data_IF_589315554855
#
_entry.id   IF_589315554855
#
_cell.length_a   1.000
_cell.length_b   1.000
_cell.length_c   1.000
_cell.angle_alpha   90.00
_cell.angle_beta   90.00
_cell.angle_gamma   90.00
#
_symmetry.space_group_name_H-M   'P 1'
#
loop_
_entity.id
_entity.type
_entity.pdbx_description
1 polymer ?
#
# COMPACT_ATOMS: atom_id res chain seq x y z
N UNK A 1 7.34 -19.71 -42.24
CA UNK A 1 7.78 -19.86 -41.00
C UNK A 1 7.97 -18.02 -39.90
N UNK A 2 7.50 -16.87 -40.45
CA UNK A 2 8.03 -15.60 -40.15
C UNK A 2 6.90 -14.53 -39.91
N UNK A 3 5.61 -15.46 -39.41
CA UNK A 3 4.69 -14.21 -38.57
C UNK A 3 4.92 -14.71 -36.45
N UNK A 4 6.04 -15.54 -36.40
CA UNK A 4 5.59 -16.26 -35.14
C UNK A 4 6.93 -15.87 -34.17
N UNK A 5 8.12 -14.82 -34.43
CA UNK A 5 8.70 -14.12 -33.91
C UNK A 5 8.49 -12.52 -33.35
N UNK A 6 7.76 -12.24 -33.86
CA UNK A 6 7.45 -10.88 -33.52
C UNK A 6 6.94 -10.27 -31.98
N UNK A 7 6.43 -11.77 -31.36
CA UNK A 7 6.33 -11.39 -30.08
C UNK A 7 7.40 -12.05 -29.13
N UNK A 8 8.61 -11.98 -29.89
CA UNK A 8 9.58 -12.05 -28.35
C UNK A 8 10.81 -10.91 -27.58
N UNK A 9 10.70 -10.03 -28.59
CA UNK A 9 11.54 -8.85 -28.64
C UNK A 9 10.55 -7.99 -27.68
N UNK A 10 11.57 -7.20 -27.38
CA UNK A 10 11.26 -5.82 -26.65
C UNK A 10 11.91 -4.90 -27.75
N UNK A 11 10.26 -3.77 -27.67
CA UNK A 11 10.78 -3.15 -28.29
C UNK A 11 10.82 -1.33 -27.96
N UNK A 12 11.63 -0.43 -27.81
CA UNK A 12 12.25 0.88 -26.92
C UNK A 12 12.23 1.74 -28.25
N UNK A 13 11.78 2.93 -27.86
CA UNK A 13 12.29 4.17 -28.11
C UNK A 13 12.91 5.37 -27.49
N UNK A 14 13.96 5.37 -27.80
CA UNK A 14 15.05 6.20 -26.81
C UNK A 14 14.47 7.18 -26.87
N UNK A 15 14.00 8.14 -26.43
CA UNK A 15 13.80 9.28 -26.22
C UNK A 15 15.10 10.09 -25.69
N UNK A 16 15.46 10.99 -26.94
CA UNK A 16 16.92 11.99 -26.62
C UNK A 16 16.31 12.87 -25.80
N UNK A 17 17.68 13.44 -24.86
CA UNK A 17 17.48 13.86 -23.97
C UNK A 17 16.74 15.31 -23.87
N UNK A 18 15.55 15.24 -23.40
CA UNK A 18 14.95 16.63 -23.20
C UNK A 18 15.45 17.07 -22.11
N UNK A 19 15.46 18.93 -21.96
CA UNK A 19 15.63 19.42 -21.46
C UNK A 19 14.95 19.40 -19.40
N UNK A 20 15.22 20.01 -18.61
CA UNK A 20 15.01 19.58 -17.14
C UNK A 20 13.51 20.24 -17.01
N UNK A 21 13.00 18.89 -16.59
CA UNK A 21 11.26 19.18 -16.40
C UNK A 21 10.75 19.82 -15.09
N UNK A 22 10.02 19.98 -13.96
CA UNK A 22 9.79 20.16 -12.98
C UNK A 22 9.80 19.09 -12.23
N UNK A 23 10.32 19.37 -10.77
CA UNK A 23 10.47 18.61 -9.74
C UNK A 23 9.64 18.15 -9.15
N UNK A 24 8.95 16.64 -8.98
CA UNK A 24 7.83 16.50 -8.51
C UNK A 24 7.91 16.23 -6.90
N UNK A 25 9.03 16.72 -6.15
CA UNK A 25 9.81 16.29 -4.84
C UNK A 25 10.02 17.72 -4.43
N UNK A 26 10.93 18.47 -4.73
CA UNK A 26 11.26 20.21 -4.16
C UNK A 26 10.42 20.83 -4.67
N UNK A 27 9.72 20.92 -6.16
CA UNK A 27 9.24 21.74 -6.71
C UNK A 27 9.89 22.65 -7.76
N UNK A 28 11.31 22.52 -7.85
CA UNK A 28 12.13 23.31 -8.91
C UNK A 28 11.33 23.03 -10.45
N UNK A 29 11.54 24.66 -11.07
CA UNK A 29 10.86 23.73 -12.21
C UNK A 29 11.66 23.42 -13.92
N UNK A 30 13.07 23.45 -13.53
CA UNK A 30 13.89 22.85 -14.51
C UNK A 30 14.77 21.58 -14.23
N UNK A 31 14.72 21.15 -12.47
CA UNK A 31 15.84 20.71 -12.11
C UNK A 31 15.47 19.03 -11.83
N UNK A 32 14.25 18.44 -12.35
CA UNK A 32 14.22 17.21 -12.44
C UNK A 32 14.82 16.51 -14.04
N UNK A 33 16.31 15.49 -14.16
CA UNK A 33 16.34 15.40 -15.34
C UNK A 33 17.08 13.65 -15.48
N UNK A 34 16.43 13.24 -16.83
CA UNK A 34 16.12 11.91 -16.79
C UNK A 34 16.42 11.15 -18.46
N UNK A 35 17.23 10.41 -18.49
CA UNK A 35 17.45 9.77 -19.39
C UNK A 35 15.35 9.14 -19.64
N UNK A 36 15.11 9.06 -20.63
CA UNK A 36 13.79 8.33 -21.15
C UNK A 36 13.72 7.62 -22.56
N UNK A 37 13.12 6.50 -22.30
CA UNK A 37 12.71 5.69 -23.57
C UNK A 37 10.98 5.17 -23.70
N UNK A 38 10.19 5.20 -24.72
CA UNK A 38 9.03 4.99 -24.95
C UNK A 38 9.21 3.00 -25.15
N UNK A 39 8.44 2.22 -24.43
CA UNK A 39 8.58 1.15 -24.29
C UNK A 39 7.27 0.86 -24.76
N UNK A 40 7.41 0.40 -26.86
CA UNK A 40 6.10 -0.26 -27.10
C UNK A 40 5.85 -1.76 -26.78
N UNK A 41 6.71 -2.55 -26.44
CA UNK A 41 6.70 -3.69 -25.97
C UNK A 41 7.79 -4.43 -25.01
N UNK A 42 7.76 -4.64 -24.16
CA UNK A 42 9.07 -5.29 -23.55
C UNK A 42 9.13 -6.83 -22.49
N UNK A 43 9.55 -7.37 -22.51
CA UNK A 43 10.19 -8.55 -22.12
C UNK A 43 10.03 -8.29 -20.72
N UNK A 44 9.91 -9.15 -20.12
CA UNK A 44 9.92 -9.13 -18.39
C UNK A 44 11.73 -9.09 -18.17
N UNK A 45 12.19 -9.62 -18.67
CA UNK A 45 13.82 -10.26 -18.76
C UNK A 45 14.77 -8.68 -18.93
N UNK A 46 14.40 -8.21 -20.17
CA UNK A 46 14.84 -6.79 -20.20
C UNK A 46 14.13 -5.92 -19.69
N UNK A 47 13.35 -6.12 -18.92
CA UNK A 47 12.87 -5.03 -18.22
C UNK A 47 13.95 -5.63 -16.49
N UNK A 48 14.07 -6.91 -16.45
CA UNK A 48 14.92 -6.87 -15.06
C UNK A 48 16.36 -6.60 -15.06
N UNK A 49 16.87 -6.37 -16.46
CA UNK A 49 17.94 -6.11 -16.45
C UNK A 49 17.98 -4.58 -16.19
N UNK A 50 16.92 -3.98 -16.35
CA UNK A 50 16.93 -2.15 -16.82
C UNK A 50 16.67 -1.53 -15.29
N UNK A 51 16.09 -2.42 -14.53
CA UNK A 51 15.44 -2.42 -13.23
C UNK A 51 17.09 -2.42 -12.70
N UNK A 52 17.68 -3.42 -12.03
CA UNK A 52 19.29 -4.02 -11.81
C UNK A 52 19.80 -2.43 -12.42
N UNK A 53 19.73 -1.81 -13.18
CA UNK A 53 20.83 -0.65 -14.15
C UNK A 53 19.98 0.78 -13.77
N UNK A 54 18.92 0.54 -12.77
CA UNK A 54 18.62 1.78 -12.20
C UNK A 54 17.17 2.11 -12.51
N UNK A 55 17.02 1.86 -13.89
CA UNK A 55 15.73 1.99 -14.54
C UNK A 55 14.36 2.13 -13.91
N UNK A 56 13.57 2.71 -14.05
CA UNK A 56 11.97 2.56 -13.50
C UNK A 56 11.21 2.77 -14.43
N UNK A 57 10.03 2.21 -14.61
CA UNK A 57 9.14 2.67 -15.53
C UNK A 57 7.49 2.80 -14.86
N UNK A 58 6.55 4.09 -15.56
CA UNK A 58 5.90 4.32 -15.23
C UNK A 58 5.00 4.23 -16.41
N UNK A 59 3.74 3.41 -16.59
CA UNK A 59 2.97 2.86 -18.04
C UNK A 59 4.09 2.58 -18.74
N UNK A 60 4.50 2.90 -19.88
CA UNK A 60 4.71 2.55 -21.12
C UNK A 60 6.17 3.17 -20.92
N UNK A 61 6.46 4.14 -20.48
CA UNK A 61 7.29 5.31 -20.38
C UNK A 61 8.52 4.65 -18.93
N UNK A 62 9.99 4.34 -19.56
CA UNK A 62 10.79 3.95 -18.71
C UNK A 62 12.04 5.08 -18.60
N UNK A 63 12.42 5.55 -17.54
CA UNK A 63 13.27 6.67 -16.79
C UNK A 63 13.95 6.13 -16.02
N UNK A 64 15.51 6.72 -16.42
CA UNK A 64 16.84 6.65 -15.66
C UNK A 64 17.18 8.16 -15.07
N UNK A 65 17.31 8.77 -13.56
CA UNK A 65 17.66 9.75 -13.42
C UNK A 65 19.16 9.96 -13.34
N UNK A 66 19.52 11.63 -14.22
CA UNK A 66 20.86 11.95 -14.48
C UNK A 66 21.09 12.26 -12.59
N UNK A 67 21.93 11.60 -11.45
CA UNK A 67 22.04 12.04 -10.51
C UNK A 67 23.03 13.46 -10.17
N UNK A 68 23.94 13.55 -11.56
CA UNK A 68 25.14 15.14 -11.43
C UNK A 68 23.98 15.57 -11.69
N UNK A 69 22.92 15.76 -12.07
CA UNK A 69 22.42 16.91 -12.92
C UNK A 69 21.02 17.46 -11.94
N UNK A 70 20.07 15.79 -11.37
CA UNK A 70 18.87 16.25 -10.87
C UNK A 70 19.15 16.69 -9.00
N UNK A 71 18.17 17.71 -8.96
CA UNK A 71 18.17 18.39 -7.22
C UNK A 71 18.18 17.34 -6.54
N UNK A 72 17.12 15.98 -6.94
CA UNK A 72 16.81 15.40 -5.91
C UNK A 72 16.84 14.23 -6.16
N UNK A 73 18.60 13.50 -6.10
CA UNK A 73 18.98 11.85 -6.02
C UNK A 73 18.23 11.30 -5.76
N UNK A 74 17.95 9.86 -6.91
CA UNK A 74 16.69 9.09 -6.85
C UNK A 74 17.50 8.19 -6.79
N UNK A 75 17.79 7.34 -5.64
CA UNK A 75 18.89 6.49 -5.59
C UNK A 75 17.86 4.98 -5.34
N UNK A 76 18.50 3.88 -6.09
CA UNK A 76 17.68 2.37 -6.01
C UNK A 76 17.92 1.88 -4.79
N UNK A 77 16.93 1.45 -4.76
CA UNK A 77 17.02 0.46 -3.46
C UNK A 77 16.41 -0.81 -3.70
N UNK A 78 17.23 -1.83 -2.97
CA UNK A 78 16.79 -3.20 -2.96
C UNK A 78 16.96 -4.20 -1.70
N UNK A 79 15.78 -5.07 -1.38
CA UNK A 79 15.72 -5.60 -0.10
C UNK A 79 15.71 -7.23 -0.56
N UNK A 80 17.21 -7.39 -0.19
CA UNK A 80 17.27 -9.21 -0.01
C UNK A 80 16.04 -10.09 0.69
N UNK A 81 15.06 -10.46 0.39
CA UNK A 81 13.78 -10.97 1.24
C UNK A 81 14.06 -12.12 2.25
N UNK A 82 15.11 -12.75 1.54
CA UNK A 82 15.65 -14.14 3.05
C UNK A 82 16.53 -13.56 4.12
N UNK A 83 17.04 -12.38 4.17
CA UNK A 83 17.48 -12.43 4.94
C UNK A 83 17.08 -10.54 5.70
N UNK A 84 15.66 -10.62 5.33
CA UNK A 84 14.87 -9.47 6.06
C UNK A 84 14.59 -9.92 7.49
N UNK A 85 14.64 -9.00 8.84
CA UNK A 85 14.34 -9.67 9.64
C UNK A 85 13.76 -7.79 10.28
N UNK A 86 12.58 -8.50 10.73
CA UNK A 86 11.14 -6.99 11.47
C UNK A 86 11.89 -6.32 12.45
N UNK A 87 11.89 -4.99 12.45
CA UNK A 87 12.02 -4.07 13.19
C UNK A 87 10.80 -3.84 13.97
N UNK A 88 11.69 -3.52 15.45
CA UNK A 88 10.70 -3.24 16.45
C UNK A 88 9.39 -2.30 16.18
N UNK A 89 9.26 -1.09 15.31
CA UNK A 89 8.09 -0.40 14.71
C UNK A 89 7.94 -1.21 13.64
N UNK A 90 7.98 -1.96 13.13
CA UNK A 90 7.57 -2.79 12.09
C UNK A 90 6.66 -3.67 12.59
N UNK A 91 6.73 -4.38 13.79
CA UNK A 91 6.22 -5.41 14.21
C UNK A 91 5.09 -4.84 15.00
N UNK A 92 5.04 -3.65 15.32
CA UNK A 92 4.21 -2.61 15.79
C UNK A 92 2.64 -2.13 14.97
N UNK A 93 3.44 -1.89 13.73
CA UNK A 93 2.02 -1.87 12.75
C UNK A 93 1.87 -2.95 12.38
N UNK A 94 2.18 -4.16 12.18
CA UNK A 94 1.74 -5.47 11.81
C UNK A 94 0.96 -5.49 13.13
N UNK A 95 1.23 -5.44 14.04
CA UNK A 95 0.05 -5.96 15.56
C UNK A 95 -1.21 -4.88 15.68
N UNK A 96 -0.81 -3.42 15.23
CA UNK A 96 -2.05 -2.54 14.77
C UNK A 96 -3.03 -2.99 13.91
N UNK A 97 -2.68 -3.30 12.93
CA UNK A 97 -3.89 -4.03 11.36
C UNK A 97 -4.41 -5.33 12.08
N UNK A 98 -3.53 -6.06 13.09
CA UNK A 98 -4.03 -7.61 13.47
C UNK A 98 -5.16 -6.87 14.35
N UNK A 99 -4.75 -5.92 15.39
CA UNK A 99 -6.05 -5.15 16.54
C UNK A 99 -6.95 -4.96 16.12
N UNK A 100 -6.62 -3.66 14.53
CA UNK A 100 -8.16 -3.18 14.19
C UNK A 100 -8.73 -4.30 13.51
N UNK A 101 -8.17 -5.11 13.01
CA UNK A 101 -8.91 -6.22 12.49
C UNK A 101 -9.65 -7.33 13.63
N UNK A 102 -9.26 -7.24 14.52
CA UNK A 102 -9.75 -8.00 16.07
C UNK A 102 -11.17 -7.26 16.28
N UNK A 103 -10.56 -5.97 16.36
CA UNK A 103 -11.67 -5.41 17.55
C UNK A 103 -12.42 -4.05 16.91
N UNK A 104 -11.92 -3.43 15.86
CA UNK A 104 -12.45 -2.77 15.02
C UNK A 104 -11.46 -1.46 16.07
N UNK A 105 -10.64 -1.45 16.72
CA UNK A 105 -10.29 -0.31 17.86
C UNK A 105 -9.23 0.18 17.01
N UNK A 106 -9.39 1.40 17.14
CA UNK A 106 -8.24 3.06 16.38
C UNK A 106 -7.74 3.36 18.11
N UNK A 107 -6.46 2.44 17.85
CA UNK A 107 -5.48 2.76 19.34
C UNK A 107 -4.70 4.20 19.32
N UNK A 108 -5.63 4.52 20.13
CA UNK A 108 -5.73 6.12 20.18
C UNK A 108 -4.16 6.96 21.31
N UNK A 109 -2.92 6.26 20.06
CA UNK A 109 -1.67 6.06 20.73
C UNK A 109 -1.22 7.08 20.04
N UNK A 110 -0.30 8.27 20.25
CA UNK A 110 0.09 9.44 19.45
C UNK A 110 0.51 8.69 18.50
N UNK A 111 0.39 9.43 17.42
CA UNK A 111 1.22 9.68 15.69
C UNK A 111 2.55 9.33 16.20
N UNK A 112 3.24 9.01 16.03
CA UNK A 112 4.60 9.14 15.26
C UNK A 112 4.15 10.01 13.85
N UNK A 113 4.72 10.61 14.15
CA UNK A 113 5.27 12.11 13.25
C UNK A 113 5.19 11.58 11.73
N UNK A 114 3.88 11.45 10.90
CA UNK A 114 3.90 11.49 9.65
C UNK A 114 2.73 12.68 9.75
N UNK A 115 3.69 14.35 9.35
CA UNK A 115 2.56 15.24 9.30
C UNK A 115 1.16 15.48 8.17
N UNK A 116 0.14 14.60 8.64
CA UNK A 116 -0.77 14.69 8.32
C UNK A 116 -2.16 14.83 9.66
N UNK A 117 -2.10 16.17 9.58
CA UNK A 117 -3.30 15.99 11.07
C UNK A 117 -4.83 15.78 10.14
N UNK A 118 -5.31 14.95 10.24
CA UNK A 118 -6.34 14.43 10.52
C UNK A 118 -7.51 14.86 11.34
N UNK A 119 -7.95 16.22 10.99
CA UNK A 119 -9.15 16.29 11.19
C UNK A 119 -9.90 17.75 10.32
N UNK A 120 -10.24 17.55 9.10
CA UNK A 120 -10.66 18.00 8.05
C UNK A 120 -11.68 17.44 7.90
N UNK A 121 -13.38 17.11 8.06
CA UNK A 121 -14.28 16.91 7.46
C UNK A 121 -15.22 16.05 7.12
N UNK A 122 -16.64 15.62 6.91
CA UNK A 122 -17.63 15.10 7.74
C UNK A 122 -17.97 13.92 7.56
N UNK A 123 -18.59 12.88 8.35
CA UNK A 123 -19.16 11.75 8.75
C UNK A 123 -20.02 11.02 7.10
N UNK A 124 -20.06 11.93 6.01
CA UNK A 124 -20.95 11.41 4.96
C UNK A 124 -19.97 11.26 3.59
N UNK A 125 -19.18 11.23 2.95
CA UNK A 125 -18.75 10.63 1.65
C UNK A 125 -19.86 9.56 1.70
N UNK A 126 -21.12 9.84 0.19
CA UNK A 126 -21.88 8.84 -0.14
C UNK A 126 -21.57 7.37 -0.41
N UNK A 127 -22.08 7.01 0.68
CA UNK A 127 -22.09 5.51 1.19
C UNK A 127 -21.08 4.12 -0.07
N UNK A 128 -20.03 4.05 0.76
CA UNK A 128 -19.11 3.25 0.29
C UNK A 128 -19.98 1.76 0.42
N UNK A 129 -20.98 1.52 0.94
CA UNK A 129 -21.72 0.66 0.92
C UNK A 129 -22.68 0.65 -0.23
N UNK A 130 -23.34 2.04 -1.09
CA UNK A 130 -23.37 2.08 -2.13
C UNK A 130 -22.69 1.19 -3.63
N UNK A 131 -21.16 1.42 -3.05
CA UNK A 131 -20.42 1.37 -4.58
C UNK A 131 -20.01 -0.68 -4.23
N UNK A 132 -19.81 -0.77 -2.86
CA UNK A 132 -19.94 -2.19 -2.42
C UNK A 132 -21.05 -3.18 -2.39
N UNK A 133 -22.27 -2.54 -2.89
CA UNK A 133 -23.53 -3.27 -2.74
C UNK A 133 -23.83 -3.33 -4.16
N UNK A 134 -23.49 -2.22 -5.18
CA UNK A 134 -23.00 -2.71 -6.69
C UNK A 134 -22.39 -3.98 -7.19
N UNK A 135 -21.04 -3.65 -6.49
CA UNK A 135 -20.74 -4.86 -6.87
C UNK A 135 -20.94 -6.84 -7.00
N UNK A 136 -21.66 -7.09 -6.29
CA UNK A 136 -22.00 -8.19 -6.76
C UNK A 136 -23.16 -8.21 -7.86
N UNK A 137 -23.59 -6.87 -8.34
CA UNK A 137 -24.81 -7.07 -9.40
C UNK A 137 -23.99 -7.00 -10.72
N UNK A 138 -22.78 -6.29 -11.34
CA UNK A 138 -22.04 -6.51 -12.13
C UNK A 138 -21.76 -7.63 -12.46
N UNK A 139 -22.07 -8.92 -12.16
CA UNK A 139 -22.03 -9.85 -12.34
C UNK A 139 -22.90 -10.89 -12.89
N UNK A 140 -24.14 -10.10 -12.89
CA UNK A 140 -25.51 -11.08 -13.35
C UNK A 140 -26.14 -9.93 -14.63
N UNK A 141 -26.82 -10.80 -15.79
CA UNK A 141 -27.68 -10.00 -16.78
C UNK A 141 -28.65 -9.35 -16.08
N UNK A 142 -29.34 -8.74 -16.66
CA UNK A 142 -30.26 -7.48 -16.29
C UNK A 142 -30.41 -6.84 -14.82
N UNK A 143 -29.14 -5.80 -14.23
CA UNK A 143 -28.90 -5.66 -12.92
C UNK A 143 -29.19 -4.06 -12.69
N UNK A 144 -30.20 -3.58 -14.16
CA UNK A 144 -30.09 -2.07 -13.72
C UNK A 144 -31.47 -1.08 -12.62
N UNK A 145 -32.35 -2.43 -12.57
CA UNK A 145 -33.07 -2.30 -11.76
C UNK A 145 -33.06 -3.06 -10.49
N UNK A 146 -32.09 -3.15 -10.60
CA UNK A 146 -31.58 -4.57 -8.61
C UNK A 146 -30.44 -2.45 -8.31
N UNK A 147 -29.72 -2.01 -9.04
CA UNK A 147 -29.15 -1.24 -8.57
C UNK A 147 -29.60 -0.25 -8.54
N UNK A 148 -31.04 0.83 -9.17
CA UNK A 148 -32.03 1.74 -8.86
C UNK A 148 -32.59 1.19 -7.68
N UNK A 149 -33.07 0.50 -6.87
CA UNK A 149 -33.47 0.07 -5.77
C UNK A 149 -32.65 -0.14 -4.92
N UNK A 150 -31.67 0.01 -4.69
CA UNK A 150 -30.80 0.06 -3.91
C UNK A 150 -30.13 2.01 -3.69
N UNK A 151 -30.17 2.24 -4.75
CA UNK A 151 -30.40 4.10 -4.72
C UNK A 151 -31.44 4.39 -4.40
N UNK A 152 -33.12 3.88 -4.39
CA UNK A 152 -33.70 4.32 -3.89
C UNK A 152 -34.35 3.94 -2.34
N UNK A 153 -33.08 2.98 -1.91
CA UNK A 153 -33.40 3.06 -0.65
C UNK A 153 -32.66 3.62 0.40
N UNK A 154 -32.07 4.28 -0.43
CA UNK A 154 -30.30 5.33 0.15
C UNK A 154 -30.94 6.52 -0.03
N UNK A 155 -32.33 7.08 -0.48
CA UNK A 155 -32.93 8.26 -0.46
C UNK A 155 -32.49 9.26 -1.55
N UNK A 156 -31.97 8.76 -2.51
CA UNK A 156 -31.19 9.53 -3.97
C UNK A 156 -32.61 9.43 -4.83
N UNK A 157 -32.41 10.68 -5.46
CA UNK A 157 -33.57 10.39 -7.03
C UNK A 157 -32.56 9.68 -7.97
N UNK A 158 -33.84 8.74 -8.46
CA UNK A 158 -33.63 8.10 -9.75
C UNK A 158 -34.15 8.84 -10.83
N UNK A 159 -34.07 8.68 -12.19
CA UNK A 159 -34.64 9.30 -13.40
C UNK A 159 -35.68 8.97 -13.87
N UNK A 160 -36.97 9.58 -14.23
CA UNK A 160 -37.66 9.03 -14.48
C UNK A 160 -37.78 8.53 -15.68
N UNK A 161 -36.77 8.39 -16.88
CA UNK A 161 -37.17 7.62 -17.59
C UNK A 161 -35.39 6.63 -17.77
N UNK A 162 -35.46 5.11 -17.34
CA UNK A 162 -34.04 4.22 -17.75
C UNK A 162 -33.74 4.30 -19.20
N UNK A 163 -32.61 4.95 -19.72
CA UNK A 163 -32.13 5.33 -20.66
C UNK A 163 -31.51 3.57 -21.14
N UNK A 164 -32.29 3.23 -22.33
CA UNK A 164 -31.74 1.99 -23.18
C UNK A 164 -30.17 2.37 -23.58
N UNK A 165 -29.79 2.32 -23.01
CA UNK A 165 -27.96 1.78 -22.77
C UNK A 165 -27.29 0.52 -22.33
N UNK A 166 -26.76 0.22 -23.24
CA UNK A 166 -26.51 -0.96 -22.82
C UNK A 166 -25.34 -1.96 -22.20
N UNK A 167 -24.47 -0.86 -21.32
CA UNK A 167 -23.58 -1.05 -20.17
C UNK A 167 -23.46 -0.29 -19.09
N UNK A 168 -23.48 -0.74 -18.17
CA UNK A 168 -23.19 -0.15 -16.87
C UNK A 168 -21.92 0.61 -16.84
N UNK A 169 -20.73 0.09 -17.58
CA UNK A 169 -19.87 1.26 -17.62
C UNK A 169 -19.98 2.13 -17.88
N UNK A 170 -20.82 2.86 -19.32
CA UNK A 170 -21.27 3.81 -19.44
C UNK A 170 -21.94 4.76 -18.87
N UNK A 171 -22.46 4.09 -18.08
CA UNK A 171 -23.14 5.12 -16.17
C UNK A 171 -22.20 5.31 -15.23
N UNK A 172 -21.72 4.01 -14.72
CA UNK A 172 -20.24 4.95 -13.87
C UNK A 172 -19.46 5.66 -14.10
N UNK A 173 -19.08 5.71 -15.43
CA UNK A 173 -18.08 7.09 -16.29
C UNK A 173 -18.47 8.06 -16.57
N UNK A 174 -20.27 8.41 -15.67
CA UNK A 174 -21.33 9.95 -15.87
C UNK A 174 -20.23 10.27 -15.00
N UNK A 175 -19.01 11.37 -14.71
CA UNK A 175 -18.31 12.29 -14.27
C UNK A 175 -19.61 13.11 -13.44
N UNK A 176 -20.29 14.00 -13.68
CA UNK A 176 -21.43 14.56 -13.62
C UNK A 176 -22.39 13.76 -12.10
N UNK A 177 -22.41 12.45 -12.50
CA UNK A 177 -23.02 11.74 -10.64
C UNK A 177 -22.12 11.73 -9.76
N UNK A 178 -20.78 11.53 -10.48
CA UNK A 178 -19.61 11.39 -9.19
C UNK A 178 -19.46 12.69 -8.86
N UNK A 179 -19.35 14.15 -9.86
CA UNK A 179 -18.97 15.22 -8.99
C UNK A 179 -20.61 15.78 -7.96
N UNK A 180 -21.63 15.07 -8.38
CA UNK A 180 -22.94 15.60 -7.29
C UNK A 180 -22.92 14.49 -5.80
N UNK A 181 -22.09 13.74 -6.36
CA UNK A 181 -21.69 12.25 -4.89
C UNK A 181 -20.76 12.88 -4.11
N UNK A 182 -19.53 13.57 -4.45
CA UNK A 182 -18.36 14.36 -3.77
C UNK A 182 -18.55 15.35 -3.67
N UNK A 183 -19.05 16.47 -3.77
CA UNK A 183 -19.17 17.73 -3.95
C UNK A 183 -20.58 18.09 -3.19
N UNK A 184 -20.64 18.01 -1.70
CA UNK A 184 -21.52 18.63 -0.83
C UNK A 184 -20.71 19.88 0.10
N UNK A 185 -21.22 20.98 -0.31
CA UNK A 185 -20.51 22.26 -0.52
C UNK A 185 -20.65 22.40 1.67
N UNK A 186 -19.28 22.42 1.94
CA UNK A 186 -18.62 23.53 2.93
C UNK A 186 -18.05 24.24 2.73
N UNK A 187 -17.61 25.61 3.16
CA UNK A 187 -16.76 27.03 3.66
C UNK A 187 -15.71 26.32 4.74
N UNK A 188 -14.40 26.29 4.24
CA UNK A 188 -13.55 26.00 5.03
C UNK A 188 -12.93 27.29 5.53
N UNK A 189 -13.22 27.36 6.77
CA UNK A 189 -12.54 28.27 7.56
C UNK A 189 -10.86 27.62 8.25
N UNK A 190 -10.12 28.08 7.79
CA UNK A 190 -9.03 28.39 9.17
C UNK A 190 -8.62 28.80 9.86
N UNK A 191 -9.01 27.81 10.95
CA UNK A 191 -8.72 28.58 12.68
C UNK A 191 -6.93 27.91 12.87
N UNK A 192 -6.21 29.22 13.32
CA UNK A 192 -4.97 29.18 13.61
C UNK A 192 -5.32 29.85 15.22
N UNK A 193 -5.11 28.84 16.16
CA UNK A 193 -4.74 29.47 17.38
C UNK A 193 -3.69 29.01 17.26
N UNK A 194 -2.48 29.56 18.07
CA UNK A 194 -1.03 30.12 18.18
C UNK A 194 -0.90 29.52 19.79
N UNK A 195 -0.12 27.90 19.92
CA UNK A 195 -0.19 27.24 20.77
C UNK A 195 0.39 28.18 22.39
N UNK A 196 -0.31 28.32 23.30
CA UNK A 196 0.64 29.09 24.30
C UNK A 196 1.85 27.83 24.62
N UNK A 197 3.20 28.65 24.22
CA UNK A 197 4.60 27.47 24.44
C UNK A 197 4.41 26.81 25.64
N UNK A 198 5.52 26.11 25.67
CA UNK A 198 5.93 25.46 27.01
C UNK A 198 5.95 26.31 28.42
N UNK A 199 5.09 25.63 29.70
CA UNK A 199 5.11 26.58 30.60
C UNK A 199 6.04 25.88 31.39
N UNK A 200 6.74 26.95 31.82
CA UNK A 200 8.46 26.87 32.76
C UNK A 200 8.36 26.46 34.03
N UNK A 201 7.12 26.28 34.51
CA UNK A 201 6.57 25.69 35.91
C UNK A 201 6.74 23.93 36.01
N UNK A 202 5.99 23.16 34.88
CA UNK A 202 6.32 22.12 34.22
C UNK A 202 7.30 21.34 35.08
N UNK A 203 7.18 20.51 35.45
CA UNK A 203 9.20 19.94 36.12
C UNK A 203 8.73 18.76 34.61
N UNK A 204 10.29 18.39 34.39
CA UNK A 204 10.54 17.69 32.65
C UNK A 204 10.17 16.09 33.32
N UNK A 205 9.48 15.85 32.44
CA UNK A 205 8.71 14.34 32.55
C UNK A 205 9.60 13.66 32.47
N UNK A 206 10.54 12.89 33.18
CA UNK A 206 11.56 11.99 33.28
C UNK A 206 11.05 10.56 31.60
N UNK A 207 11.54 10.31 30.87
CA UNK A 207 11.59 9.40 30.40
C UNK A 207 11.02 7.89 30.74
N UNK A 208 9.66 7.23 30.67
CA UNK A 208 9.47 5.78 30.95
C UNK A 208 10.34 4.98 30.91
N UNK A 209 11.93 5.27 30.31
CA UNK A 209 12.76 4.24 29.95
C UNK A 209 13.16 4.10 31.42
N UNK A 210 13.96 5.04 31.68
CA UNK A 210 14.49 5.52 32.84
C UNK A 210 13.49 5.27 34.60
N UNK A 211 12.91 5.48 33.87
CA UNK A 211 11.68 4.95 35.41
C UNK A 211 11.90 3.25 35.62
N UNK A 212 11.76 2.63 34.12
CA UNK A 212 11.89 1.29 34.19
C UNK A 212 13.55 0.94 34.74
N UNK A 213 14.23 1.37 34.56
CA UNK A 213 15.59 0.98 34.55
C UNK A 213 15.82 0.66 36.35
N UNK A 214 15.22 2.02 36.52
CA UNK A 214 15.38 2.33 38.33
C UNK A 214 14.38 1.14 39.22
N UNK A 215 13.27 0.82 38.53
CA UNK A 215 12.36 -0.45 38.92
C UNK A 215 12.95 -1.44 39.02
N UNK A 216 14.25 -1.71 37.81
CA UNK A 216 14.78 -3.08 37.62
C UNK A 216 16.30 -3.21 38.71
N UNK A 217 16.82 -1.99 38.97
CA UNK A 217 18.02 -1.88 40.08
C UNK A 217 17.12 -2.20 41.85
N UNK A 218 16.16 -1.60 41.59
CA UNK A 218 15.39 -1.56 43.10
C UNK A 218 15.26 -2.86 43.47
N UNK A 219 14.21 -3.79 42.31
CA UNK A 219 13.92 -5.06 42.72
C UNK A 219 15.58 -5.97 42.51
N UNK A 220 16.33 -5.53 41.96
CA UNK A 220 17.74 -6.75 42.15
C UNK A 220 18.13 -6.34 43.60
N UNK A 221 18.74 -5.22 43.96
CA UNK A 221 18.66 -4.67 45.56
C UNK A 221 17.88 -5.28 46.34
N UNK A 222 16.55 -5.67 46.36
CA UNK A 222 15.25 -6.10 47.20
C UNK A 222 15.96 -7.85 47.01
N UNK A 223 16.53 -8.27 46.41
CA UNK A 223 17.08 -9.46 45.78
C UNK A 223 18.14 -10.07 46.54
N UNK A 224 19.31 -9.13 46.91
CA UNK A 224 20.67 -9.05 47.03
C UNK A 224 20.49 -9.35 48.79
N UNK A 225 19.66 -9.30 49.38
CA UNK A 225 19.53 -8.71 50.80
C UNK A 225 18.76 -9.39 51.75
N UNK A 226 18.74 -11.10 51.73
CA UNK A 226 18.23 -11.92 52.64
C UNK A 226 18.89 -13.48 52.49
N UNK A 227 20.11 -13.41 53.29
CA UNK A 227 20.93 -14.37 53.88
C UNK A 227 20.79 -14.39 55.46
N UNK A 228 20.28 -15.41 56.28
CA UNK A 228 21.17 -16.11 56.99
C UNK A 228 20.02 -16.71 57.67
N UNK A 229 19.38 -17.64 58.19
CA UNK A 229 18.65 -18.52 59.08
C UNK A 229 18.37 -19.64 58.57
N UNK A 230 19.44 -21.05 59.06
CA UNK A 230 19.00 -22.81 58.89
C UNK A 230 17.68 -22.89 59.59
N UNK A 231 17.27 -23.31 59.11
CA UNK A 231 16.18 -24.97 59.43
C UNK A 231 16.05 -25.58 59.03
N UNK A 232 16.00 -27.00 58.85
CA UNK A 232 15.79 -28.53 58.02
C UNK A 232 14.37 -28.91 58.20
N UNK A 233 14.02 -29.13 57.62
CA UNK A 233 13.22 -30.35 57.18
C UNK A 233 12.13 -31.10 55.73
N UNK A 234 12.08 -31.71 55.68
CA UNK A 234 11.72 -32.50 54.43
C UNK A 234 10.23 -31.96 53.43
N UNK A 235 10.15 -32.44 52.28
CA UNK A 235 9.01 -32.56 51.58
C UNK A 235 9.45 -33.20 49.68
N UNK A 236 9.39 -34.06 49.84
CA UNK A 236 9.33 -35.04 48.51
C UNK A 236 9.88 -34.29 47.14
N UNK A 237 10.37 -35.35 46.67
CA UNK A 237 10.71 -35.07 45.38
C UNK A 237 9.36 -34.74 43.93
N UNK A 238 9.17 -33.77 43.77
CA UNK A 238 7.96 -33.07 42.77
C UNK A 238 8.31 -33.05 41.59
N UNK A 239 7.92 -33.36 40.29
CA UNK A 239 8.27 -33.49 39.28
C UNK A 239 8.94 -32.10 38.45
N UNK A 240 9.77 -32.58 37.41
CA UNK A 240 10.17 -30.99 36.61
C UNK A 240 8.82 -30.89 36.19
N UNK A 241 8.79 -29.68 36.04
CA UNK A 241 7.70 -29.13 34.91
C UNK A 241 8.97 -29.30 33.72
N UNK A 242 7.90 -30.16 32.79
CA UNK A 242 8.56 -30.19 31.57
C UNK A 242 8.75 -28.52 30.54
N UNK A 243 10.36 -28.52 30.17
CA UNK A 243 10.95 -27.36 29.85
C UNK A 243 9.88 -27.10 28.79
N UNK A 244 9.26 -25.55 28.81
CA UNK A 244 8.08 -25.32 27.35
C UNK A 244 9.42 -25.03 26.51
N UNK A 245 9.17 -25.33 25.54
CA UNK A 245 9.73 -25.07 24.21
C UNK A 245 9.67 -23.29 24.07
N UNK A 246 11.52 -22.70 23.86
CA UNK A 246 11.86 -21.71 23.97
C UNK A 246 10.66 -21.04 23.11
N UNK A 247 9.79 -19.96 23.34
CA UNK A 247 9.03 -19.17 22.51
C UNK A 247 9.50 -18.81 21.29
N UNK A 248 8.97 -19.09 20.41
CA UNK A 248 10.04 -18.84 18.56
C UNK A 248 9.33 -17.36 18.56
N UNK A 249 10.21 -16.59 18.00
CA UNK A 249 9.38 -15.30 17.90
C UNK A 249 9.13 -15.58 16.46
N UNK A 250 7.38 -15.20 16.70
CA UNK A 250 6.82 -15.02 15.21
C UNK A 250 7.07 -14.42 14.13
N UNK A 251 7.51 -15.08 13.19
CA UNK A 251 7.45 -14.41 11.54
C UNK A 251 6.94 -13.30 10.93
N UNK A 252 7.00 -13.10 9.77
CA UNK A 252 6.36 -11.94 8.99
C UNK A 252 5.37 -12.61 8.61
N UNK A 253 5.11 -13.46 8.08
CA UNK A 253 4.52 -14.68 8.04
C UNK A 253 3.14 -15.17 8.61
N UNK A 254 3.64 -15.02 9.72
CA UNK A 254 2.70 -15.45 10.80
C UNK A 254 1.98 -14.16 11.00
N UNK A 255 2.59 -12.81 11.62
CA UNK A 255 1.58 -11.90 10.87
C UNK A 255 0.49 -11.83 10.31
N UNK A 256 1.23 -11.80 9.42
CA UNK A 256 0.28 -11.84 7.89
C UNK A 256 -0.62 -12.73 7.75
N UNK A 257 -0.71 -13.53 8.30
CA UNK A 257 -1.24 -14.80 8.28
C UNK A 257 -2.33 -14.80 9.17
N UNK A 258 -2.14 -14.45 10.51
CA UNK A 258 -3.18 -14.07 11.36
C UNK A 258 -4.27 -14.08 11.43
N UNK A 259 -4.42 -13.14 10.59
CA UNK A 259 -5.88 -12.32 9.73
C UNK A 259 -6.90 -13.44 9.25
N UNK A 260 -6.65 -14.77 8.84
CA UNK A 260 -7.25 -15.75 8.36
C UNK A 260 -8.63 -16.55 9.08
N UNK A 261 -8.46 -16.47 10.18
CA UNK A 261 -8.74 -17.06 11.20
C UNK A 261 -10.15 -15.95 11.45
N UNK A 262 -11.10 -16.33 11.19
CA UNK A 262 -12.57 -15.70 10.75
C UNK A 262 -13.20 -15.21 11.92
N UNK A 263 -12.80 -14.91 12.66
CA UNK A 263 -13.72 -14.32 14.37
C UNK A 263 -13.63 -12.87 14.49
N UNK A 264 -12.50 -12.34 13.27
CA UNK A 264 -12.25 -10.55 13.38
C UNK A 264 -13.48 -9.82 13.89
N UNK A 265 -13.65 -8.62 13.89
CA UNK A 265 -14.80 -7.60 13.69
C UNK A 265 -14.42 -7.46 12.15
N UNK A 266 -13.35 -7.31 11.66
CA UNK A 266 -13.31 -6.88 10.37
C UNK A 266 -12.55 -7.67 9.41
N UNK A 267 -12.83 -8.16 8.10
CA UNK A 267 -11.89 -9.03 6.78
C UNK A 267 -11.19 -8.47 6.45
N UNK A 268 -10.38 -8.92 6.51
CA UNK A 268 -9.13 -8.06 5.29
C UNK A 268 -8.58 -9.42 3.78
N UNK A 269 -9.29 -9.40 2.74
CA UNK A 269 -8.72 -9.94 1.72
C UNK A 269 -7.89 -9.57 1.10
N UNK A 270 -6.79 -9.82 0.67
CA UNK A 270 -5.83 -9.31 -0.51
C UNK A 270 -5.42 -10.58 -1.59
N UNK A 271 -5.98 -9.48 -2.69
CA UNK A 271 -6.29 -10.06 -3.57
C UNK A 271 -4.68 -10.08 -4.84
N UNK A 272 -4.08 -10.69 -5.74
CA UNK A 272 -3.38 -10.20 -6.80
C UNK A 272 -4.23 -10.47 -7.96
N UNK A 273 -4.93 -9.65 -8.83
CA UNK A 273 -5.38 -9.01 -10.05
C UNK A 273 -4.00 -8.54 -11.16
N UNK A 274 -4.17 -9.41 -12.10
CA UNK A 274 -3.12 -9.05 -13.93
C UNK A 274 -3.66 -7.96 -14.49
N UNK A 275 -3.14 -6.56 -14.26
CA UNK A 275 -3.36 -5.39 -15.20
C UNK A 275 -3.13 -5.69 -16.55
N UNK A 276 -2.23 -6.73 -17.07
CA UNK A 276 -1.59 -6.73 -18.29
C UNK A 276 -1.31 -8.34 -18.51
N UNK A 277 -1.75 -8.82 -19.75
CA UNK A 277 -2.96 -7.99 -20.29
C UNK A 277 -4.03 -8.36 -18.73
N UNK A 278 -5.31 -7.26 -18.90
CA UNK A 278 -5.93 -7.40 -17.83
C UNK A 278 -6.51 -8.44 -17.86
N UNK A 279 -6.84 -9.06 -16.22
CA UNK A 279 -8.28 -10.11 -16.43
C UNK A 279 -9.46 -9.27 -15.89
N UNK A 280 -10.51 -10.45 -15.66
CA UNK A 280 -11.88 -10.10 -15.17
C UNK A 280 -11.65 -9.51 -13.87
N UNK A 281 -11.04 -9.73 -13.35
CA UNK A 281 -10.66 -9.25 -11.89
C UNK A 281 -10.61 -7.70 -12.03
N UNK A 282 -9.78 -7.71 -12.26
CA UNK A 282 -9.13 -6.04 -12.94
C UNK A 282 -10.00 -5.45 -13.37
N UNK A 283 -10.66 -5.90 -14.66
CA UNK A 283 -11.56 -4.93 -14.97
C UNK A 283 -12.77 -4.99 -14.59
N UNK A 284 -13.33 -5.47 -13.47
CA UNK A 284 -14.11 -5.69 -12.17
C UNK A 284 -13.86 -4.72 -11.21
N UNK A 285 -13.03 -4.68 -10.85
CA UNK A 285 -12.40 -3.27 -9.91
C UNK A 285 -11.74 -1.89 -10.73
N UNK A 286 -11.77 -2.03 -11.45
CA UNK A 286 -10.65 -0.86 -11.92
C UNK A 286 -12.04 0.57 -11.81
N UNK A 287 -13.49 0.93 -11.92
CA UNK A 287 -13.81 1.56 -11.66
C UNK A 287 -13.53 2.47 -10.39
N UNK A 288 -13.21 1.40 -8.91
CA UNK A 288 -13.44 1.63 -7.72
C UNK A 288 -12.25 1.65 -7.36
N UNK A 289 -11.29 1.67 -8.14
CA UNK A 289 -10.02 1.52 -7.96
C UNK A 289 -9.29 2.82 -8.76
N UNK A 290 -9.89 3.38 -9.36
CA UNK A 290 -9.73 4.58 -9.73
C UNK A 290 -10.49 6.05 -9.05
N UNK A 291 -11.18 5.73 -8.38
CA UNK A 291 -11.81 6.18 -7.43
C UNK A 291 -10.89 6.45 -6.14
N UNK A 292 -10.47 5.03 -5.94
CA UNK A 292 -9.42 5.02 -4.52
C UNK A 292 -8.07 5.99 -5.11
N UNK A 293 -7.96 5.52 -6.33
CA UNK A 293 -6.43 6.76 -6.96
C UNK A 293 -6.85 8.14 -6.73
N UNK A 294 -8.06 8.65 -7.30
CA UNK A 294 -8.36 9.77 -7.60
C UNK A 294 -8.34 10.71 -5.94
N UNK A 295 -8.99 9.65 -5.05
CA UNK A 295 -9.20 10.41 -3.42
C UNK A 295 -7.63 10.72 -3.14
N UNK A 296 -6.67 9.11 -2.92
CA UNK A 296 -5.58 9.52 -2.78
C UNK A 296 -4.73 10.79 -3.39
N UNK A 297 -4.67 11.06 -4.87
CA UNK A 297 -4.35 11.96 -5.52
C UNK A 297 -4.87 13.48 -4.79
N UNK A 298 -6.26 13.55 -4.80
CA UNK A 298 -6.43 14.69 -4.36
C UNK A 298 -6.17 15.24 -2.87
N UNK A 299 -6.72 14.12 -1.72
CA UNK A 299 -6.33 14.53 -0.08
C UNK A 299 -4.67 14.44 0.03
N UNK A 300 -3.64 13.24 -0.41
CA UNK A 300 -2.33 13.33 -0.12
C UNK A 300 -1.69 13.88 -0.99
N UNK A 301 -1.44 13.99 -2.19
CA UNK A 301 -0.67 15.07 -3.44
C UNK A 301 -1.41 16.21 -3.43
N UNK A 302 -2.40 16.63 -2.76
CA UNK A 302 -3.50 18.12 -3.04
C UNK A 302 -3.34 18.38 -4.53
N UNK A 303 -3.44 17.13 -5.31
CA UNK A 303 -3.84 18.00 -6.62
C UNK A 303 -5.53 18.25 -6.54
N UNK A 304 -5.63 19.43 -7.79
CA UNK A 304 -6.77 19.45 -8.28
C UNK A 304 -7.66 18.55 -8.44
N UNK A 305 -9.11 18.56 -8.06
CA UNK A 305 -9.72 17.27 -8.27
C UNK A 305 -10.11 17.25 -10.07
N UNK A 306 -9.94 18.21 -10.86
CA UNK A 306 -10.42 17.91 -11.92
C UNK A 306 -8.64 17.45 -13.03
N UNK A 307 -7.61 16.93 -12.26
CA UNK A 307 -6.16 16.20 -12.53
C UNK A 307 -6.39 15.36 -12.80
N UNK A 308 -6.50 14.52 -11.52
CA UNK A 308 -6.16 12.82 -11.58
C UNK A 308 -7.93 12.53 -12.94
N UNK A 309 -7.49 12.39 -14.10
CA UNK A 309 -8.81 11.91 -15.10
C UNK A 309 -8.74 10.14 -15.02
N UNK A 310 -9.18 9.35 -15.64
CA UNK A 310 -9.18 7.94 -15.63
C UNK A 310 -8.18 7.69 -17.21
N UNK A 311 -8.42 8.26 -17.81
CA UNK A 311 -7.01 8.17 -19.04
C UNK A 311 -5.33 8.48 -18.38
N UNK A 312 -5.48 9.46 -17.42
CA UNK A 312 -4.11 9.60 -17.03
C UNK A 312 -3.88 8.40 -15.59
N UNK A 313 -4.77 7.91 -14.96
CA UNK A 313 -4.41 6.37 -14.00
C UNK A 313 -4.64 5.11 -15.02
N UNK A 314 -4.66 5.47 -16.18
CA UNK A 314 -4.48 4.22 -17.04
C UNK A 314 -3.43 3.71 -17.38
N UNK A 315 -2.80 5.14 -18.15
CA UNK A 315 -1.50 5.43 -18.91
C UNK A 315 -0.44 5.47 -17.60
N UNK A 316 -0.74 5.88 -16.53
CA UNK A 316 0.10 5.81 -15.27
C UNK A 316 0.77 4.61 -14.35
N UNK A 317 -0.47 3.87 -14.51
CA UNK A 317 -0.55 3.15 -13.42
C UNK A 317 -1.14 1.21 -13.83
N UNK A 318 -1.89 1.30 -14.76
CA UNK A 318 -3.00 0.23 -15.57
C UNK A 318 -2.11 -0.14 -16.37
N UNK A 319 -1.30 0.30 -17.71
CA UNK A 319 -1.29 0.37 -18.76
C UNK A 319 0.37 -0.38 -18.71
N UNK A 320 0.58 -1.45 -18.99
CA UNK A 320 2.13 -1.95 -19.11
C UNK A 320 2.91 -2.69 -20.28
N UNK A 321 4.05 -2.39 -20.87
CA UNK A 321 4.25 -2.81 -22.03
C UNK A 321 4.94 -4.46 -21.69
N UNK A 322 4.78 -4.91 -20.23
CA UNK A 322 5.37 -6.07 -19.90
C UNK A 322 4.68 -7.11 -20.48
N UNK A 323 5.24 -8.13 -21.65
CA UNK A 323 4.45 -9.44 -22.44
C UNK A 323 4.55 -10.28 -20.98
N UNK A 324 3.25 -10.68 -21.41
CA UNK A 324 3.36 -11.62 -20.18
C UNK A 324 3.76 -13.29 -20.46
N UNK A 325 4.79 -13.76 -19.45
CA UNK A 325 5.63 -15.35 -20.01
C UNK A 325 5.63 -15.80 -18.68
N UNK A 326 5.47 -17.08 -19.41
CA UNK A 326 5.05 -18.45 -18.22
C UNK A 326 6.23 -19.26 -18.66
N UNK A 327 6.72 -19.87 -18.19
CA UNK A 327 8.01 -20.53 -18.25
C UNK A 327 7.77 -21.87 -17.14
N UNK A 328 8.28 -22.77 -16.90
CA UNK A 328 8.08 -23.56 -15.95
C UNK A 328 8.66 -23.53 -14.67
N UNK A 329 9.77 -22.36 -14.47
CA UNK A 329 10.30 -22.15 -13.81
C UNK A 329 9.97 -20.43 -13.14
N UNK A 330 8.56 -20.15 -13.92
CA UNK A 330 7.84 -18.97 -12.94
C UNK A 330 6.82 -19.32 -12.41
N UNK A 331 6.53 -18.02 -11.43
CA UNK A 331 5.79 -18.45 -10.45
C UNK A 331 4.45 -18.67 -11.19
N UNK A 332 3.68 -19.69 -10.19
CA UNK A 332 1.66 -19.87 -10.76
C UNK A 332 1.36 -18.67 -11.63
N UNK A 333 1.42 -17.80 -10.67
CA UNK A 333 0.80 -16.44 -11.01
C UNK A 333 1.47 -15.76 -12.37
N UNK A 334 2.57 -16.22 -12.62
CA UNK A 334 3.43 -15.58 -13.80
C UNK A 334 3.94 -14.28 -13.43
N UNK A 335 5.05 -13.84 -14.70
CA UNK A 335 5.34 -12.50 -14.60
C UNK A 335 4.71 -11.59 -15.68
N UNK A 336 4.80 -10.38 -15.12
CA UNK A 336 3.90 -8.89 -15.56
C UNK A 336 3.81 -8.43 -14.32
N UNK A 337 2.92 -7.02 -14.85
CA UNK A 337 2.21 -6.23 -14.17
C UNK A 337 0.84 -6.59 -13.29
N UNK A 338 0.73 -6.12 -12.41
CA UNK A 338 -0.15 -7.15 -11.16
C UNK A 338 -0.92 -5.48 -10.36
N UNK A 339 -1.86 -5.06 -10.00
CA UNK A 339 -2.57 -4.73 -8.92
C UNK A 339 -2.53 -5.65 -7.54
N UNK A 340 -1.74 -5.15 -6.74
CA UNK A 340 -2.12 -6.33 -5.25
C UNK A 340 -3.19 -5.25 -4.20
N UNK A 341 -4.50 -5.58 -4.38
CA UNK A 341 -5.68 -5.21 -3.86
C UNK A 341 -5.85 -5.39 -2.18
N UNK A 342 -6.29 -4.40 -1.53
CA UNK A 342 -6.60 -5.10 -0.16
C UNK A 342 -7.94 -4.76 0.17
N UNK A 343 -8.75 -5.27 0.18
CA UNK A 343 -10.57 -5.65 0.35
C UNK A 343 -10.08 -5.52 2.21
N UNK A 344 -11.27 -4.63 2.69
CA UNK A 344 -11.47 -4.76 3.64
C UNK A 344 -13.13 -4.56 3.95
N UNK A 345 -13.84 -5.91 4.16
CA UNK A 345 -15.20 -5.92 4.61
C UNK A 345 -15.97 -5.28 3.37
N UNK A 346 -15.20 -6.29 2.16
CA UNK A 346 -16.03 -6.17 0.82
C UNK A 346 -15.43 -4.72 0.07
N UNK A 347 -14.98 -3.37 1.22
CA UNK A 347 -14.48 -2.28 0.29
C UNK A 347 -12.82 -2.49 -0.04
N UNK A 348 -12.69 -2.05 -1.24
CA UNK A 348 -11.16 -1.46 -1.23
C UNK A 348 -10.71 -0.43 -0.77
N UNK A 349 -9.65 -0.51 0.15
CA UNK A 349 -8.93 0.10 0.84
C UNK A 349 -7.31 0.84 0.44
N UNK A 350 -6.83 -0.31 -0.41
CA UNK A 350 -5.76 0.02 -0.86
C UNK A 350 -5.20 -0.76 -1.91
N UNK A 351 -4.25 -0.30 -2.76
CA UNK A 351 -4.28 -1.32 -4.53
C UNK A 351 -2.58 -0.99 -4.36
N UNK A 352 -1.32 -1.83 -4.24
CA UNK A 352 0.04 -1.94 -4.75
C UNK A 352 -0.03 -2.49 -5.99
N UNK A 353 0.20 -1.26 -6.66
CA UNK A 353 0.99 -1.64 -8.31
C UNK A 353 1.95 -2.44 -8.24
N UNK A 354 2.24 -3.72 -9.36
CA UNK A 354 3.25 -4.64 -8.71
C UNK A 354 4.21 -4.67 -10.42
N UNK A 355 5.57 -5.09 -10.58
CA UNK A 355 5.85 -6.18 -11.24
C UNK A 355 6.40 -7.04 -10.62
N UNK A 356 6.27 -8.43 -11.14
CA UNK A 356 6.65 -9.46 -10.93
C UNK A 356 7.61 -10.28 -12.05
N UNK A 357 9.35 -9.86 -11.80
CA UNK A 357 9.77 -10.43 -12.32
C UNK A 357 10.64 -11.47 -12.14
N UNK A 358 11.96 -11.90 -13.40
CA UNK A 358 12.43 -13.27 -12.73
C UNK A 358 13.19 -13.23 -11.51
N UNK A 359 13.93 -12.31 -11.17
CA UNK A 359 14.63 -12.17 -9.76
C UNK A 359 13.88 -11.11 -9.21
N UNK A 360 13.03 -10.16 -9.20
CA UNK A 360 12.43 -9.21 -8.24
C UNK A 360 10.95 -9.04 -8.24
N UNK A 361 10.34 -8.62 -6.80
CA UNK A 361 9.49 -7.84 -7.14
C UNK A 361 9.40 -6.65 -7.21
N UNK A 362 9.09 -5.64 -8.27
CA UNK A 362 9.07 -4.16 -8.00
C UNK A 362 8.03 -3.59 -7.72
N UNK A 363 7.68 -2.75 -6.55
CA UNK A 363 7.04 -2.01 -6.47
C UNK A 363 6.57 -0.88 -6.95
N UNK A 364 6.13 -0.62 -7.44
CA UNK A 364 5.86 0.53 -8.70
C UNK A 364 5.22 1.98 -7.90
N UNK A 365 4.09 1.27 -7.34
CA UNK A 365 3.17 2.61 -6.80
C UNK A 365 2.04 2.04 -5.69
N UNK A 366 1.82 3.08 -4.85
CA UNK A 366 0.59 2.98 -3.74
C UNK A 366 0.05 3.72 -4.01
N UNK A 367 -1.65 3.25 -3.76
CA UNK A 367 -2.25 4.82 -2.94
C UNK A 367 -3.08 3.46 -2.31
N UNK A 368 -3.90 4.34 -1.48
CA UNK A 368 -4.51 4.04 -0.30
C UNK A 368 -5.80 5.16 0.43
N UNK A 369 -7.00 4.60 1.00
CA UNK A 369 -7.73 5.38 1.34
C UNK A 369 -7.14 5.95 2.53
N UNK A 370 -6.92 7.53 2.62
CA UNK A 370 -6.64 8.29 3.73
C UNK A 370 -7.26 8.15 4.77
N UNK A 371 -8.49 7.55 5.04
CA UNK A 371 -9.24 7.09 5.93
C UNK A 371 -8.44 6.12 7.02
N UNK A 372 -7.85 5.24 6.24
CA UNK A 372 -6.83 4.18 7.05
C UNK A 372 -5.42 4.16 7.37
N UNK A 373 -4.94 5.90 7.40
CA UNK A 373 -3.54 6.10 7.23
C UNK A 373 -3.10 5.88 8.38
N UNK A 374 -3.83 5.25 9.39
CA UNK A 374 -3.57 5.09 10.46
C UNK A 374 -3.01 3.64 10.78
N UNK A 375 -3.05 3.08 9.84
CA UNK A 375 -2.99 1.65 9.70
C UNK A 375 -1.67 1.32 9.23
N UNK A 376 -0.71 2.79 8.76
CA UNK A 376 0.25 3.09 8.00
C UNK A 376 0.77 1.85 6.98
N UNK A 377 -0.88 2.20 5.94
CA UNK A 377 -0.25 1.67 4.86
C UNK A 377 0.53 1.04 3.86
N UNK A 378 1.86 2.58 3.70
CA UNK A 378 2.22 2.54 3.24
C UNK A 378 3.47 1.55 3.53
N UNK A 379 3.95 1.24 5.01
CA UNK A 379 4.70 0.65 5.57
C UNK A 379 4.32 -0.84 5.51
N UNK A 380 2.95 -1.17 5.79
CA UNK A 380 1.95 -2.59 5.98
C UNK A 380 2.58 -3.24 4.78
N UNK A 381 2.12 -2.39 3.70
CA UNK A 381 2.32 -2.59 2.39
C UNK A 381 3.64 -3.59 1.79
N UNK A 382 4.67 -2.84 1.97
CA UNK A 382 6.05 -3.05 1.67
C UNK A 382 6.08 -4.58 2.63
N UNK A 383 6.27 -4.13 3.88
CA UNK A 383 5.84 -5.80 4.62
C UNK A 383 5.26 -7.08 3.56
N UNK A 384 3.73 -6.69 3.47
CA UNK A 384 3.18 -7.71 2.63
C UNK A 384 3.88 -8.07 1.65
N UNK A 385 4.39 -7.18 0.46
CA UNK A 385 4.89 -7.19 -0.55
C UNK A 385 6.97 -8.45 -0.33
N UNK A 386 7.27 -7.56 0.86
CA UNK A 386 8.21 -8.19 1.25
C UNK A 386 7.39 -10.14 1.57
N UNK A 387 6.89 -10.31 2.16
CA UNK A 387 6.50 -11.55 2.74
C UNK A 387 5.94 -12.66 1.24
N UNK A 388 4.58 -11.64 0.89
CA UNK A 388 4.60 -11.96 -0.66
C UNK A 388 5.85 -12.82 -2.03
N UNK A 389 6.90 -11.52 -1.96
CA UNK A 389 8.09 -12.08 -2.57
C UNK A 389 8.99 -13.74 -2.27
N UNK A 390 8.54 -13.80 -0.79
CA UNK A 390 9.17 -15.25 0.03
C UNK A 390 8.41 -16.23 -0.46
N UNK A 391 7.18 -15.91 -1.03
CA UNK A 391 6.13 -16.83 -1.41
C UNK A 391 6.41 -17.18 -2.75
N UNK A 392 6.40 -16.26 -3.63
CA UNK A 392 7.11 -16.59 -4.73
C UNK A 392 8.45 -17.44 -4.93
N UNK A 393 9.22 -16.83 -4.21
CA UNK A 393 10.10 -17.36 -4.04
C UNK A 393 10.40 -19.27 -3.75
N UNK A 394 9.60 -19.95 -3.12
CA UNK A 394 9.32 -21.35 -2.76
C UNK A 394 8.94 -21.74 -4.53
N UNK A 395 8.54 -21.25 -5.51
CA UNK A 395 8.22 -21.71 -6.38
C UNK A 395 9.30 -21.26 -7.48
N UNK A 396 9.33 -19.53 -7.31
CA UNK A 396 11.49 -18.99 -8.41
C UNK A 396 11.98 -18.85 -7.41
N UNK A 397 13.37 -19.89 -7.10
CA UNK A 397 14.43 -19.22 -6.57
C UNK A 397 14.78 -17.96 -6.76
N UNK A 398 15.09 -17.78 -7.98
CA UNK A 398 15.49 -16.53 -8.44
C UNK A 398 15.46 -15.56 -7.98
N UNK A 399 13.73 -15.37 -7.92
CA UNK A 399 12.89 -13.99 -6.97
C UNK A 399 13.26 -14.20 -5.95
N UNK A 400 14.42 -13.44 -5.35
CA UNK A 400 14.62 -12.94 -4.19
C UNK A 400 14.84 -11.70 -3.40
N UNK A 401 14.21 -10.65 -4.35
CA UNK A 401 14.69 -9.42 -4.38
C UNK A 401 13.38 -8.49 -4.39
N UNK A 402 13.18 -7.54 -3.31
CA UNK A 402 12.00 -6.72 -3.27
C UNK A 402 12.46 -5.00 -3.94
N UNK A 403 12.52 -4.69 -4.54
CA UNK A 403 12.27 -3.02 -5.22
C UNK A 403 11.50 -2.25 -4.54
N UNK A 404 11.55 -1.40 -3.67
CA UNK A 404 10.84 -0.35 -3.61
C UNK A 404 10.88 0.44 -4.63
N UNK A 405 11.08 0.75 -5.65
CA UNK A 405 11.22 1.99 -6.86
C UNK A 405 12.48 2.75 -6.12
N UNK A 406 12.41 4.68 -6.39
CA UNK A 406 13.78 5.07 -5.85
C UNK A 406 13.05 5.61 -4.05
N UNK A 407 14.67 6.02 -3.52
CA UNK A 407 14.77 6.44 -2.70
C UNK A 407 15.24 7.97 -2.51
N UNK A 408 14.97 8.57 -2.08
CA UNK A 408 15.26 10.41 -2.21
C UNK A 408 15.70 10.32 -0.28
N UNK A 409 17.17 10.90 -0.12
CA UNK A 409 17.25 10.93 1.22
C UNK A 409 16.53 12.32 2.09
N UNK A 410 16.29 13.30 1.34
CA UNK A 410 15.94 14.57 1.83
C UNK A 410 14.30 14.27 1.33
N UNK A 411 13.32 13.72 1.21
CA UNK A 411 12.04 13.20 0.64
C UNK A 411 11.14 12.67 2.12
N UNK A 412 10.49 13.48 2.68
CA UNK A 412 10.07 13.34 3.85
C UNK A 412 9.02 11.95 3.33
N UNK A 413 8.23 12.20 2.08
CA UNK A 413 7.33 10.96 2.25
C UNK A 413 8.23 9.60 1.21
N UNK A 414 9.54 9.65 1.47
CA UNK A 414 9.86 8.27 1.27
C UNK A 414 10.72 7.65 2.39
N UNK A 415 10.94 8.73 3.60
CA UNK A 415 11.55 7.70 5.14
C UNK A 415 10.81 6.39 5.46
N UNK A 416 9.41 6.17 4.89
CA UNK A 416 9.00 4.65 5.20
C UNK A 416 9.68 3.32 4.64
N UNK A 417 10.23 3.73 3.32
CA UNK A 417 11.32 2.90 2.54
C UNK A 417 12.43 2.86 3.88
#
# INVERSE_FOLDING_TARGET
ETMSTLGMHSVVEYLSHSGGNSCGYCGGETSSVSHGMWAHALTVHDYQDLVDRGWRRSGEYLYKPIMDKTCCPQYTIRCQVLDYRLSKSQKKILKRMTMYLANGDICKGKHYDLHLKTSIFPQSYPDVAIITSIFPLCQKEGFAEDIWSIVRREGKEAPQTCPKKTCIMDYIFDESLLEGILYHNHEYHTFWSTGVGADPSRPMARKAKDLRRERRMLKQQKQGGMESGDQASGRQAGQHPEQQAPNQPKTLEDFVSEHKAGDGKHKLEVRLVRSSPPSSEFLASFPVSYLLYKRYQVVVHKDPPSRPSQEQFKRFLCNSPLKKKTRPSSPDVGYGSFHQQYWLDGRLIAVGVLDILPRCLSSVYLYYDPDFAFLSMGIYSALREVAFTRQLYTQAPALRYYYMGFYIHSCPKMRYK
#
